data_IF_483307058921
#
_entry.id   IF_483307058921
#
_cell.length_a   1.000
_cell.length_b   1.000
_cell.length_c   1.000
_cell.angle_alpha   90.00
_cell.angle_beta   90.00
_cell.angle_gamma   90.00
#
_symmetry.space_group_name_H-M   'P 1'
#
loop_
_entity.id
_entity.type
_entity.pdbx_description
1 polymer ?
#
# COMPACT_ATOMS: atom_id res chain seq x y z
N UNK A 1 -7.37 16.55 19.01
CA UNK A 1 -8.09 15.94 20.63
C UNK A 1 -8.61 14.94 20.96
N UNK A 2 -8.08 14.37 22.03
CA UNK A 2 -8.81 13.17 22.94
C UNK A 2 -10.35 13.06 22.85
N UNK A 3 -10.87 12.13 22.61
CA UNK A 3 -12.28 12.30 22.37
C UNK A 3 -12.69 11.31 23.66
N UNK A 4 -13.41 11.57 24.48
CA UNK A 4 -13.88 10.96 26.00
C UNK A 4 -15.11 10.32 25.62
N UNK A 5 -15.43 8.98 26.02
CA UNK A 5 -16.57 8.40 25.60
C UNK A 5 -16.90 7.60 27.13
N UNK A 6 -17.69 8.00 27.95
CA UNK A 6 -17.95 7.74 28.96
C UNK A 6 -19.02 6.41 29.02
N UNK A 7 -18.39 5.06 29.17
CA UNK A 7 -19.57 3.73 29.29
C UNK A 7 -19.69 3.53 30.76
N UNK A 8 -21.07 3.15 30.73
CA UNK A 8 -21.08 2.28 32.14
C UNK A 8 -21.89 1.21 31.51
N UNK A 9 -21.55 0.03 32.50
CA UNK A 9 -22.07 -1.56 32.97
C UNK A 9 -21.66 -2.27 33.26
N UNK A 10 -21.91 -3.51 33.57
CA UNK A 10 -20.55 -4.71 34.21
C UNK A 10 -20.71 -5.53 33.12
N UNK A 11 -19.49 -6.06 33.40
CA UNK A 11 -18.43 -7.18 32.37
C UNK A 11 -18.50 -8.23 33.72
N UNK A 12 -18.70 -9.59 33.44
CA UNK A 12 -18.82 -10.48 34.07
C UNK A 12 -17.41 -10.89 34.01
N UNK A 13 -16.84 -11.98 35.13
CA UNK A 13 -15.46 -12.14 34.54
C UNK A 13 -15.60 -13.47 33.49
N UNK A 14 -14.29 -13.11 33.45
CA UNK A 14 -14.12 -13.91 31.75
C UNK A 14 -15.01 -13.75 30.55
N UNK A 15 -15.93 -12.75 30.70
CA UNK A 15 -16.37 -11.93 29.47
C UNK A 15 -15.70 -10.99 28.44
N UNK A 16 -16.46 -10.92 27.56
CA UNK A 16 -16.11 -9.51 27.13
C UNK A 16 -17.41 -8.61 26.66
N UNK A 17 -17.41 -7.35 25.97
CA UNK A 17 -18.52 -6.27 26.04
C UNK A 17 -17.92 -5.35 24.51
N UNK A 18 -18.55 -5.66 23.53
CA UNK A 18 -18.48 -4.44 22.41
C UNK A 18 -18.86 -3.38 23.01
N UNK A 19 -18.11 -2.50 22.72
CA UNK A 19 -18.60 -1.38 22.89
C UNK A 19 -18.33 -0.45 21.12
N UNK A 20 -19.58 0.49 20.52
CA UNK A 20 -19.56 1.01 19.88
C UNK A 20 -19.56 2.43 20.32
N UNK A 21 -18.52 2.99 19.52
CA UNK A 21 -17.96 4.48 19.70
C UNK A 21 -18.80 4.99 18.67
N UNK A 22 -18.77 6.46 19.64
CA UNK A 22 -19.78 7.47 17.99
C UNK A 22 -18.82 7.40 16.86
N UNK A 23 -19.26 7.77 16.16
CA UNK A 23 -18.67 8.59 14.38
C UNK A 23 -17.73 9.34 15.20
N UNK A 24 -16.38 9.41 14.20
CA UNK A 24 -15.40 10.20 14.07
C UNK A 24 -15.02 10.44 12.53
N UNK A 25 -15.08 12.03 12.34
CA UNK A 25 -14.79 12.36 11.15
C UNK A 25 -13.16 12.54 10.82
N UNK A 26 -12.83 11.42 9.72
CA UNK A 26 -10.90 11.56 9.40
C UNK A 26 -11.11 12.39 7.74
N UNK A 27 -9.83 12.52 7.70
CA UNK A 27 -10.02 12.87 6.12
C UNK A 27 -9.30 11.89 5.66
N UNK A 28 -9.23 11.77 4.38
CA UNK A 28 -8.59 10.87 3.54
C UNK A 28 -6.84 10.50 3.88
N UNK A 29 -6.68 9.55 3.99
CA UNK A 29 -5.10 9.17 4.24
C UNK A 29 -4.82 7.89 5.59
N UNK A 30 -3.48 7.77 5.94
CA UNK A 30 -3.17 6.94 6.76
C UNK A 30 -3.32 7.62 8.39
N UNK A 31 -4.15 6.99 9.19
CA UNK A 31 -4.81 7.34 10.37
C UNK A 31 -4.59 6.12 11.57
N UNK A 32 -4.10 6.53 12.89
CA UNK A 32 -3.57 5.78 14.31
C UNK A 32 -4.57 5.88 14.98
N UNK A 33 -5.96 4.99 14.95
CA UNK A 33 -6.32 4.79 16.49
C UNK A 33 -5.57 4.82 17.85
N UNK A 34 -5.67 5.31 18.68
CA UNK A 34 -5.39 5.12 19.76
C UNK A 34 -6.56 5.14 20.75
N UNK A 35 -6.32 4.22 21.71
CA UNK A 35 -7.62 4.10 22.52
C UNK A 35 -6.82 4.32 24.28
N UNK A 36 -7.60 4.56 25.13
CA UNK A 36 -6.98 4.45 26.81
C UNK A 36 -8.23 4.16 27.07
N UNK A 37 -8.41 3.14 28.12
CA UNK A 37 -9.20 2.86 29.25
C UNK A 37 -9.11 3.32 30.39
N UNK A 38 -9.99 3.68 31.30
CA UNK A 38 -9.56 4.19 32.52
C UNK A 38 -10.65 3.62 33.45
N UNK A 39 -10.71 2.84 34.44
CA UNK A 39 -11.31 1.81 35.25
C UNK A 39 -10.65 2.57 36.97
N UNK A 40 -11.88 2.70 37.78
CA UNK A 40 -11.32 3.14 39.53
C UNK A 40 -11.33 2.02 39.77
N UNK A 41 -9.85 1.90 40.56
CA UNK A 41 -9.92 0.13 41.12
C UNK A 41 -9.28 -0.54 40.32
N UNK A 42 -8.80 -0.26 38.86
CA UNK A 42 -7.82 -1.53 37.98
C UNK A 42 -6.44 -1.47 38.29
N UNK A 43 -6.15 -2.73 38.74
CA UNK A 43 -4.47 -3.19 39.30
C UNK A 43 -4.25 -3.26 38.23
N UNK A 44 -4.45 -3.70 36.75
CA UNK A 44 -3.47 -3.97 35.51
C UNK A 44 -3.89 -3.05 34.66
N UNK A 45 -2.75 -1.96 34.79
CA UNK A 45 -2.63 -0.50 33.72
C UNK A 45 -1.79 -0.52 32.68
N UNK A 46 -1.05 -1.80 32.54
CA UNK A 46 -0.95 -1.88 30.92
C UNK A 46 -1.45 -2.86 30.65
N UNK A 47 -2.83 -3.40 30.22
CA UNK A 47 -3.66 -3.57 29.24
C UNK A 47 -4.61 -2.38 29.06
N UNK A 48 -5.03 -1.73 29.72
CA UNK A 48 -5.04 -0.28 29.63
C UNK A 48 -5.56 0.52 28.19
N UNK A 49 -4.52 0.05 27.37
CA UNK A 49 -4.24 0.86 25.97
C UNK A 49 -4.12 0.20 24.52
N UNK A 50 -4.38 0.56 23.85
CA UNK A 50 -4.00 -0.37 22.87
C UNK A 50 -4.26 1.08 21.16
N UNK A 51 -3.68 0.33 20.33
CA UNK A 51 -3.71 0.90 19.05
C UNK A 51 -3.75 0.00 17.78
N UNK A 52 -4.49 0.59 16.92
CA UNK A 52 -4.33 0.27 15.33
C UNK A 52 -4.33 1.23 14.78
N UNK A 53 -4.08 0.74 13.44
CA UNK A 53 -3.65 1.60 12.52
C UNK A 53 -5.45 1.01 11.18
N UNK A 54 -5.60 2.42 9.95
CA UNK A 54 -6.38 2.02 9.20
C UNK A 54 -6.43 3.28 8.41
N UNK A 55 -6.75 3.18 7.04
CA UNK A 55 -6.40 4.55 6.21
C UNK A 55 -8.29 4.87 6.03
N UNK A 56 -8.36 5.76 5.59
CA UNK A 56 -9.61 6.21 4.59
C UNK A 56 -9.31 6.74 3.40
N UNK A 57 -10.40 6.24 2.60
CA UNK A 57 -10.05 5.90 0.78
C UNK A 57 -10.81 6.99 0.65
N UNK A 58 -10.73 7.26 -1.01
CA UNK A 58 -12.13 8.04 -1.43
C UNK A 58 -12.34 7.23 -2.98
N UNK A 59 -13.42 7.54 -3.39
CA UNK A 59 -13.79 7.14 -4.91
C UNK A 59 -13.14 7.36 -5.88
N UNK A 60 -12.41 6.57 -6.66
CA UNK A 60 -11.94 6.75 -7.99
C UNK A 60 -12.20 6.98 -8.65
N UNK A 61 -12.35 8.13 -10.14
CA UNK A 61 -12.82 8.00 -11.01
C UNK A 61 -12.15 7.24 -12.29
N UNK A 62 -12.82 5.93 -12.84
CA UNK A 62 -12.45 5.06 -13.93
C UNK A 62 -12.48 6.09 -15.09
N UNK A 63 -11.09 5.67 -15.77
CA UNK A 63 -10.62 6.67 -17.53
C UNK A 63 -9.80 8.11 -16.78
N UNK A 64 -9.96 8.20 -15.73
CA UNK A 64 -8.68 9.53 -15.30
C UNK A 64 -7.54 8.95 -15.29
N UNK A 65 -6.54 10.03 -15.74
CA UNK A 65 -4.99 9.90 -15.53
C UNK A 65 -4.96 10.42 -14.18
N UNK A 66 -4.04 10.01 -13.70
CA UNK A 66 -3.24 10.66 -12.37
C UNK A 66 -2.27 11.45 -13.06
N UNK A 67 -1.73 12.22 -12.71
CA UNK A 67 -0.34 13.35 -13.03
C UNK A 67 0.56 13.13 -11.83
N UNK A 68 -0.54 13.26 -10.47
CA UNK A 68 0.39 13.47 -9.30
C UNK A 68 0.87 14.91 -8.72
N UNK A 69 0.39 15.35 -9.78
CA UNK A 69 0.88 16.89 -9.89
C UNK A 69 -0.25 17.96 -8.82
N UNK A 70 -1.42 17.27 -8.64
CA UNK A 70 -2.77 18.10 -7.69
C UNK A 70 -2.33 17.19 -6.19
N UNK A 71 -2.53 18.09 -5.34
CA UNK A 71 -2.90 16.78 -3.76
C UNK A 71 -4.10 16.28 -4.06
N UNK A 72 -5.33 16.53 -4.66
CA UNK A 72 -5.97 15.67 -4.70
C UNK A 72 -5.76 14.44 -5.74
N UNK A 73 -4.77 14.09 -6.37
CA UNK A 73 -4.74 13.04 -7.24
C UNK A 73 -3.25 12.42 -6.14
N UNK A 74 -3.10 12.59 -4.92
CA UNK A 74 -2.07 11.76 -4.11
C UNK A 74 -2.89 10.23 -3.77
N UNK A 75 -1.83 9.21 -4.04
CA UNK A 75 -2.34 8.20 -3.16
C UNK A 75 -1.59 7.87 -1.85
N UNK A 76 -2.03 6.84 -1.42
CA UNK A 76 -2.24 7.07 0.10
C UNK A 76 -0.83 5.99 0.20
N UNK A 77 0.07 7.10 1.27
CA UNK A 77 1.49 6.17 1.32
C UNK A 77 1.30 5.71 2.72
N UNK A 78 1.48 4.46 3.14
CA UNK A 78 1.76 3.44 4.33
C UNK A 78 3.23 3.01 4.21
N UNK A 79 3.60 3.01 4.95
CA UNK A 79 5.11 2.51 5.71
C UNK A 79 4.95 1.05 6.14
N UNK A 80 5.76 0.26 6.34
CA UNK A 80 6.04 -0.70 7.20
C UNK A 80 6.68 -0.20 8.21
N UNK A 81 7.53 -0.98 8.76
CA UNK A 81 7.69 -1.08 10.53
C UNK A 81 8.73 -0.22 10.08
N UNK A 82 9.72 -0.13 9.73
CA UNK A 82 10.72 0.60 9.12
C UNK A 82 10.51 1.94 8.36
N UNK A 83 10.94 2.91 8.85
CA UNK A 83 11.01 4.02 7.98
C UNK A 83 11.41 4.06 6.52
N UNK A 84 10.77 4.33 5.83
CA UNK A 84 11.14 4.53 4.31
C UNK A 84 10.03 4.29 3.53
N UNK A 85 9.49 6.08 3.06
CA UNK A 85 8.24 5.85 2.34
C UNK A 85 8.27 6.16 1.04
N UNK A 86 7.05 5.95 0.08
CA UNK A 86 7.28 6.14 -1.45
C UNK A 86 7.41 7.96 -0.84
N UNK A 87 8.29 8.92 -1.71
CA UNK A 87 7.37 10.72 -1.78
C UNK A 87 7.15 10.87 -3.14
N UNK A 88 6.26 11.66 -3.02
CA UNK A 88 5.95 12.37 -3.97
C UNK A 88 7.06 13.50 -3.87
N UNK A 89 7.36 13.50 -5.05
CA UNK A 89 8.09 14.75 -5.94
C UNK A 89 8.77 14.44 -7.30
N UNK A 90 9.81 15.73 -7.52
CA UNK A 90 10.89 15.10 -8.86
C UNK A 90 12.65 14.66 -8.60
N UNK A 91 12.52 13.82 -9.21
CA UNK A 91 13.76 13.61 -9.14
C UNK A 91 14.66 14.07 -10.38
N UNK A 92 16.05 14.76 -9.87
CA UNK A 92 16.62 15.55 -11.03
C UNK A 92 18.11 14.68 -11.47
N UNK A 93 18.58 14.06 -10.66
CA UNK A 93 19.54 13.21 -11.26
C UNK A 93 19.35 11.72 -11.41
N UNK A 94 20.35 11.15 -12.13
CA UNK A 94 20.80 9.70 -12.52
C UNK A 94 19.89 9.13 -13.46
N UNK A 95 20.08 8.20 -13.74
CA UNK A 95 18.94 7.47 -14.95
C UNK A 95 17.63 7.18 -14.42
N UNK A 96 17.18 7.77 -13.15
CA UNK A 96 15.61 7.71 -12.95
C UNK A 96 15.68 9.22 -12.74
N UNK A 97 15.47 10.24 -13.26
CA UNK A 97 15.06 11.64 -13.24
C UNK A 97 13.94 11.39 -13.73
N UNK A 98 13.02 12.17 -13.71
CA UNK A 98 11.49 12.21 -13.79
C UNK A 98 11.32 13.44 -14.78
N UNK A 99 12.28 14.17 -15.20
CA UNK A 99 12.57 15.57 -16.18
C UNK A 99 11.74 16.38 -15.98
N UNK A 100 11.22 16.96 -14.81
CA UNK A 100 10.27 17.63 -14.29
C UNK A 100 9.26 17.40 -13.96
N UNK A 101 8.49 16.18 -14.05
CA UNK A 101 7.74 15.42 -13.47
C UNK A 101 7.34 14.92 -12.36
N UNK A 102 6.27 15.57 -11.72
CA UNK A 102 5.91 14.45 -10.08
C UNK A 102 5.44 12.92 -10.47
N UNK A 103 6.43 12.69 -9.62
CA UNK A 103 6.12 10.85 -9.66
C UNK A 103 6.56 10.48 -8.24
N UNK A 104 5.92 9.33 -7.63
CA UNK A 104 6.12 8.79 -6.46
C UNK A 104 7.28 7.89 -6.85
N UNK A 105 8.36 7.84 -5.57
CA UNK A 105 10.32 7.24 -6.13
C UNK A 105 10.11 6.88 -4.18
N UNK A 106 10.51 5.87 -4.27
CA UNK A 106 11.20 5.40 -2.74
C UNK A 106 12.53 6.40 -2.33
N UNK A 107 12.64 7.15 -3.14
CA UNK A 107 13.72 8.37 -2.76
C UNK A 107 14.15 9.39 -4.04
N UNK A 108 13.76 10.19 -3.22
CA UNK A 108 13.85 11.69 -4.12
C UNK A 108 15.45 11.80 -4.72
N UNK A 109 16.18 11.89 -3.96
CA UNK A 109 18.02 11.66 -4.12
C UNK A 109 18.38 10.07 -3.64
N UNK A 110 19.84 9.70 -4.60
CA UNK A 110 20.02 8.84 -3.98
C UNK A 110 19.47 7.64 -3.96
N UNK A 111 19.94 6.45 -3.53
CA UNK A 111 19.43 5.08 -3.38
C UNK A 111 17.80 5.18 -2.51
N UNK A 112 17.61 3.83 -2.70
CA UNK A 112 16.01 3.82 -1.96
C UNK A 112 16.76 3.15 -0.39
N UNK A 113 16.12 3.25 0.62
CA UNK A 113 16.23 2.50 1.97
C UNK A 113 16.08 0.70 1.81
N UNK A 114 17.20 0.23 2.84
CA UNK A 114 17.45 -1.07 2.85
C UNK A 114 16.22 -1.59 3.95
N UNK A 115 15.66 -3.02 3.91
CA UNK A 115 14.79 -3.57 4.82
C UNK A 115 13.95 -2.88 4.76
N UNK A 116 13.22 -2.46 3.82
CA UNK A 116 11.74 -2.11 4.32
C UNK A 116 10.75 -2.84 2.78
N UNK A 117 9.48 -2.10 3.72
CA UNK A 117 8.41 -2.97 2.68
C UNK A 117 7.44 -1.52 2.81
N UNK A 118 7.63 -1.00 1.79
CA UNK A 118 5.80 0.29 1.63
C UNK A 118 5.30 0.16 0.67
N UNK A 119 3.50 0.50 0.69
CA UNK A 119 2.44 0.61 -0.23
C UNK A 119 2.37 2.01 -0.30
N UNK A 120 1.70 1.65 -1.50
CA UNK A 120 1.20 3.16 -2.58
C UNK A 120 0.30 2.59 -2.51
N UNK A 121 -1.09 2.98 -2.00
CA UNK A 121 -2.32 2.93 -2.24
C UNK A 121 -3.47 3.48 -3.09
N UNK A 122 -3.70 3.02 -4.02
CA UNK A 122 -4.71 4.02 -4.67
C UNK A 122 -6.07 4.71 -3.98
N UNK A 123 -7.15 5.08 -4.87
CA UNK A 123 -8.10 4.92 -4.67
C UNK A 123 -8.95 3.76 -4.84
N UNK A 124 -10.44 3.75 -4.50
CA UNK A 124 -11.63 2.84 -4.22
C UNK A 124 -11.82 2.95 -5.62
N UNK A 125 -12.06 1.87 -6.79
CA UNK A 125 -12.72 2.05 -7.88
C UNK A 125 -13.92 0.89 -8.27
N UNK A 126 -15.11 1.80 -8.94
CA UNK A 126 -16.19 0.71 -9.77
C UNK A 126 -16.25 0.21 -10.81
N UNK A 127 -15.86 -0.64 -10.82
CA UNK A 127 -15.87 -1.58 -12.56
C UNK A 127 -16.80 -2.18 -12.85
N UNK A 128 -18.12 -2.39 -12.17
CA UNK A 128 -19.49 -2.17 -12.52
C UNK A 128 -19.91 -1.84 -13.50
N UNK A 129 -19.74 -2.67 -15.18
CA UNK A 129 -20.42 -1.89 -16.58
C UNK A 129 -19.03 -1.10 -17.12
N UNK A 130 -17.97 -1.14 -16.72
CA UNK A 130 -16.83 -1.02 -17.43
C UNK A 130 -16.90 -1.54 -18.75
N UNK A 131 -16.31 -1.13 -19.62
CA UNK A 131 -15.87 -1.93 -21.07
C UNK A 131 -14.65 -2.15 -20.79
N UNK A 132 -13.88 -3.62 -20.94
CA UNK A 132 -12.22 -3.77 -21.47
C UNK A 132 -11.65 -3.19 -19.90
N UNK A 133 -11.82 -3.12 -18.85
CA UNK A 133 -11.50 -2.26 -17.55
C UNK A 133 -9.59 -3.10 -17.27
N UNK A 134 -8.78 -1.36 -17.04
CA UNK A 134 -7.53 -2.38 -17.21
C UNK A 134 -7.28 -1.50 -16.25
N UNK A 135 -5.55 -1.74 -15.33
CA UNK A 135 -4.94 -0.56 -14.85
C UNK A 135 -3.48 -0.64 -15.67
N UNK A 136 -3.05 0.69 -15.97
CA UNK A 136 -2.03 1.22 -16.92
C UNK A 136 -0.87 2.12 -16.11
N UNK A 137 0.03 1.89 -15.51
CA UNK A 137 0.98 3.01 -15.13
C UNK A 137 2.17 3.01 -15.89
N UNK A 138 3.11 4.42 -15.67
CA UNK A 138 4.56 4.22 -16.14
C UNK A 138 5.37 3.97 -15.06
N UNK A 139 6.30 3.36 -15.04
CA UNK A 139 7.52 2.47 -14.05
C UNK A 139 8.87 2.72 -14.54
N UNK A 140 9.57 3.33 -13.61
CA UNK A 140 11.39 2.80 -13.94
C UNK A 140 11.59 2.41 -12.87
N UNK A 141 12.66 1.64 -12.98
CA UNK A 141 13.45 1.04 -11.66
C UNK A 141 15.01 0.79 -11.90
N UNK A 142 15.47 0.79 -10.51
CA UNK A 142 16.86 0.20 -10.73
C UNK A 142 17.25 -0.72 -9.38
N UNK A 143 16.97 -1.97 -9.44
CA UNK A 143 16.38 -3.00 -8.08
C UNK A 143 17.82 -3.54 -8.21
N UNK A 144 17.78 -3.93 -6.59
CA UNK A 144 19.22 -5.28 -7.28
C UNK A 144 17.83 -6.82 -7.37
N UNK A 145 18.87 -7.68 -8.10
CA UNK A 145 18.00 -8.54 -8.98
C UNK A 145 17.88 -9.29 -7.87
N UNK A 146 16.69 -9.73 -7.99
CA UNK A 146 16.19 -10.80 -7.71
C UNK A 146 16.05 -11.00 -5.58
N UNK A 147 16.32 -9.84 -5.23
CA UNK A 147 16.03 -8.91 -3.62
C UNK A 147 15.41 -8.39 -3.39
N UNK A 148 15.07 -7.13 -4.38
CA UNK A 148 14.53 -5.93 -3.75
C UNK A 148 13.36 -6.10 -5.21
N UNK A 149 12.41 -5.95 -4.49
CA UNK A 149 10.98 -6.09 -5.78
C UNK A 149 10.31 -4.99 -5.44
N UNK A 150 9.47 -4.84 -6.89
CA UNK A 150 8.31 -3.96 -7.00
C UNK A 150 7.02 -5.25 -7.72
N UNK A 151 5.54 -5.31 -6.78
CA UNK A 151 4.71 -5.89 -7.19
C UNK A 151 3.46 -4.97 -7.19
N UNK A 152 2.39 -5.57 -7.95
CA UNK A 152 0.96 -4.91 -7.49
C UNK A 152 0.09 -5.76 -6.65
N UNK A 153 -0.42 -5.61 -5.98
CA UNK A 153 -1.84 -5.90 -5.07
C UNK A 153 -2.97 -5.58 -5.67
N UNK A 154 -4.04 -6.11 -4.89
CA UNK A 154 -5.45 -6.00 -5.36
C UNK A 154 -6.54 -6.25 -4.43
N UNK A 155 -7.34 -5.40 -3.84
CA UNK A 155 -8.56 -5.90 -2.52
C UNK A 155 -10.12 -5.70 -3.18
N UNK A 156 -10.40 -6.60 -3.16
CA UNK A 156 -11.71 -6.41 -3.55
C UNK A 156 -12.95 -6.17 -2.17
N UNK A 157 -12.21 -6.25 -1.19
CA UNK A 157 -12.93 -5.90 0.40
C UNK A 157 -12.05 -4.98 1.34
N UNK A 158 -12.46 -4.03 0.69
CA UNK A 158 -11.50 -2.73 1.39
C UNK A 158 -10.37 -2.94 2.21
N UNK A 159 -9.69 -3.36 1.61
CA UNK A 159 -7.94 -3.94 2.11
C UNK A 159 -8.09 -4.59 3.02
N UNK A 160 -8.84 -5.39 3.47
CA UNK A 160 -9.01 -6.55 4.55
C UNK A 160 -8.35 -7.76 4.03
N UNK A 161 -8.29 -8.16 2.30
CA UNK A 161 -7.59 -9.04 2.22
C UNK A 161 -6.35 -8.52 0.75
N UNK A 162 -5.39 -8.85 0.57
CA UNK A 162 -4.68 -8.75 -0.48
C UNK A 162 -4.23 -9.42 -1.41
N UNK A 163 -4.16 -9.66 -2.44
CA UNK A 163 -3.72 -10.98 -3.68
C UNK A 163 -2.97 -10.06 -4.59
N UNK A 164 -2.06 -11.20 -4.70
CA UNK A 164 -1.09 -10.65 -5.77
C UNK A 164 -1.97 -10.41 -7.63
N UNK A 165 -1.64 -9.41 -8.69
CA UNK A 165 -2.15 -8.80 -9.07
C UNK A 165 -1.55 -9.50 -11.03
N UNK A 166 -1.90 -10.86 -11.00
CA UNK A 166 -1.31 -11.25 -12.43
C UNK A 166 -0.34 -11.62 -11.75
N UNK A 167 0.62 -12.47 -13.17
CA UNK A 167 1.75 -13.07 -13.34
C UNK A 167 3.02 -12.52 -14.29
N UNK A 168 3.90 -13.52 -14.13
CA UNK A 168 5.44 -12.75 -14.94
C UNK A 168 4.84 -13.08 -16.26
N UNK A 169 5.09 -12.14 -17.54
CA UNK A 169 5.02 -12.50 -18.99
C UNK A 169 4.03 -11.14 -19.13
N UNK A 170 3.76 -10.79 -21.03
CA UNK A 170 2.84 -10.40 -21.55
C UNK A 170 2.81 -9.00 -21.59
N UNK A 171 4.29 -8.25 -20.97
CA UNK A 171 4.14 -6.83 -20.51
C UNK A 171 4.10 -6.37 -19.63
N UNK A 172 3.62 -7.40 -18.25
CA UNK A 172 3.56 -7.10 -17.07
C UNK A 172 4.84 -7.07 -16.45
N UNK A 173 4.78 -8.68 -15.42
CA UNK A 173 6.19 -8.64 -14.34
C UNK A 173 7.43 -9.08 -15.15
N UNK A 174 8.61 -9.01 -15.30
CA UNK A 174 9.81 -9.84 -15.66
C UNK A 174 10.32 -10.67 -14.36
N UNK A 175 9.59 -11.16 -13.55
CA UNK A 175 9.76 -12.50 -12.42
C UNK A 175 8.81 -13.07 -12.08
N UNK A 176 8.92 -14.38 -12.29
CA UNK A 176 8.06 -15.21 -11.14
C UNK A 176 8.36 -15.93 -10.26
N UNK A 177 9.80 -15.60 -9.87
CA UNK A 177 10.37 -15.99 -8.68
C UNK A 177 9.49 -15.84 -7.48
N UNK A 178 9.71 -17.40 -6.43
CA UNK A 178 9.08 -17.19 -4.74
C UNK A 178 9.92 -17.70 -3.98
N UNK A 179 10.30 -17.37 -2.72
CA UNK A 179 11.34 -17.82 -1.65
C UNK A 179 11.45 -19.50 -1.56
N UNK A 180 10.48 -20.23 -2.09
CA UNK A 180 11.19 -21.67 -2.13
C UNK A 180 11.77 -22.61 -3.16
N UNK A 181 11.47 -22.00 -3.99
CA UNK A 181 12.48 -22.32 -4.78
C UNK A 181 13.64 -22.70 -4.93
N UNK A 182 14.40 -23.53 -5.19
CA UNK A 182 15.65 -24.39 -4.07
C UNK A 182 16.91 -23.66 -5.49
N UNK A 183 17.33 -22.89 -4.36
CA UNK A 183 18.44 -21.84 -5.58
C UNK A 183 18.08 -20.58 -6.07
N UNK A 184 16.94 -20.56 -5.06
CA UNK A 184 16.01 -19.18 -5.10
C UNK A 184 16.94 -18.12 -4.21
N UNK A 185 17.25 -17.23 -4.80
CA UNK A 185 18.25 -16.25 -4.12
C UNK A 185 16.87 -14.86 -4.25
N UNK A 186 15.93 -15.30 -3.93
CA UNK A 186 14.71 -14.30 -3.75
C UNK A 186 14.48 -14.38 -2.61
N UNK A 187 14.45 -12.97 -1.74
CA UNK A 187 13.85 -12.89 -0.35
C UNK A 187 12.08 -12.37 -0.61
N UNK A 188 11.55 -12.82 -0.14
CA UNK A 188 9.93 -12.32 -0.10
C UNK A 188 9.21 -12.38 -1.70
N UNK A 189 9.89 -12.67 -2.48
CA UNK A 189 8.74 -12.63 -3.83
C UNK A 189 8.04 -13.52 -3.88
N UNK A 190 6.51 -12.66 -4.23
CA UNK A 190 5.29 -13.38 -4.40
C UNK A 190 4.80 -14.07 -5.33
N UNK A 191 6.27 -14.10 -6.36
CA UNK A 191 5.56 -15.20 -7.68
C UNK A 191 5.63 -14.41 -9.15
N UNK A 192 5.44 -12.98 -8.68
CA UNK A 192 4.62 -12.28 -10.03
C UNK A 192 5.26 -10.83 -9.53
N UNK A 193 6.44 -9.90 -9.96
CA UNK A 193 7.12 -8.78 -9.54
C UNK A 193 8.03 -8.00 -10.38
N UNK A 194 8.57 -7.04 -10.40
CA UNK A 194 10.02 -6.88 -11.39
C UNK A 194 10.49 -6.50 -10.22
N UNK A 195 11.69 -6.29 -11.04
CA UNK A 195 13.47 -7.07 -10.23
C UNK A 195 14.49 -6.35 -11.10
N UNK A 196 15.77 -6.37 -10.66
CA UNK A 196 16.89 -5.87 -11.86
C UNK A 196 16.17 -4.36 -12.06
N UNK A 197 17.07 -4.01 -13.14
CA UNK A 197 16.82 -2.84 -13.76
C UNK A 197 16.13 -2.43 -14.89
N UNK A 198 15.41 -1.67 -14.96
CA UNK A 198 14.58 -0.73 -16.19
C UNK A 198 14.41 0.40 -15.67
N UNK A 199 15.62 1.44 -16.30
CA UNK A 199 15.81 2.81 -15.99
C UNK A 199 14.86 3.54 -17.06
N UNK A 200 14.32 2.80 -18.23
CA UNK A 200 13.64 4.00 -19.19
C UNK A 200 12.14 3.45 -18.26
N UNK A 201 11.57 4.61 -18.48
CA UNK A 201 9.90 5.30 -18.29
C UNK A 201 9.13 4.33 -19.27
N UNK A 202 8.72 3.26 -18.75
CA UNK A 202 7.95 2.31 -19.16
C UNK A 202 6.46 1.96 -19.32
N UNK A 203 5.71 2.04 -19.84
CA UNK A 203 4.24 2.20 -19.43
C UNK A 203 3.80 0.50 -19.51
N UNK A 204 3.02 -0.07 -18.48
CA UNK A 204 2.70 -1.80 -17.98
C UNK A 204 1.17 -1.35 -18.11
N UNK A 205 0.47 -2.26 -18.42
CA UNK A 205 -0.92 -2.72 -18.32
C UNK A 205 -1.09 -3.97 -17.97
N UNK A 206 -2.66 -3.90 -17.57
CA UNK A 206 -3.01 -5.37 -16.94
C UNK A 206 -4.60 -5.33 -17.07
N UNK A 207 -5.04 -6.06 -17.55
CA UNK A 207 -6.42 -6.35 -17.88
C UNK A 207 -7.35 -6.47 -16.71
N UNK A 208 -8.14 -6.21 -16.74
CA UNK A 208 -9.16 -6.38 -15.37
C UNK A 208 -10.22 -7.26 -15.63
N UNK A 209 -10.31 -7.82 -16.77
CA UNK A 209 -11.77 -8.17 -16.94
C UNK A 209 -12.41 -9.19 -16.43
N UNK A 210 -11.58 -9.50 -15.46
CA UNK A 210 -11.84 -10.72 -14.43
C UNK A 210 -12.29 -10.06 -13.14
N UNK A 211 -12.21 -8.37 -13.02
CA UNK A 211 -13.00 -7.91 -12.24
C UNK A 211 -14.14 -7.15 -12.54
N UNK A 212 -14.85 -7.39 -13.82
CA UNK A 212 -16.16 -6.22 -14.31
C UNK A 212 -17.00 -6.07 -13.53
N UNK A 213 -17.64 -6.81 -12.55
CA UNK A 213 -18.41 -6.77 -11.86
C UNK A 213 -18.19 -6.09 -10.64
N UNK A 214 -17.17 -5.86 -9.90
CA UNK A 214 -16.63 -6.09 -8.91
C UNK A 214 -16.94 -4.11 -8.54
N UNK A 215 -17.63 -3.80 -7.86
CA UNK A 215 -18.23 -2.22 -6.99
C UNK A 215 -17.04 -1.61 -6.50
N UNK A 216 -16.78 -2.34 -5.76
CA UNK A 216 -14.78 -2.00 -5.05
C UNK A 216 -13.80 -2.50 -5.42
N UNK A 217 -12.81 -2.46 -6.00
CA UNK A 217 -11.59 -2.80 -6.10
C UNK A 217 -10.17 -1.39 -5.28
N UNK A 218 -9.61 -1.46 -4.58
CA UNK A 218 -8.36 -0.90 -4.61
C UNK A 218 -7.04 -1.74 -5.25
N UNK A 219 -6.38 -1.23 -5.60
CA UNK A 219 -4.72 -1.61 -6.04
C UNK A 219 -3.63 -0.62 -4.90
N UNK A 220 -2.91 -1.61 -4.81
CA UNK A 220 -1.43 -1.25 -4.13
C UNK A 220 -0.03 -1.61 -4.36
N UNK A 221 0.37 -0.77 -5.06
CA UNK A 221 2.13 -0.79 -5.28
C UNK A 221 2.96 -1.38 -4.12
N UNK A 222 3.74 -2.35 -4.01
CA UNK A 222 4.24 -2.76 -2.83
C UNK A 222 6.03 -2.59 -3.58
N UNK A 223 7.00 -1.51 -2.97
CA UNK A 223 8.10 -1.88 -2.96
C UNK A 223 8.85 -2.74 -1.44
N UNK A 224 9.20 -3.29 -1.48
CA UNK A 224 10.23 -4.53 -1.06
C UNK A 224 11.51 -4.54 -1.13
N UNK A 225 12.72 -4.06 0.33
CA UNK A 225 14.23 -4.07 -0.33
C UNK A 225 14.24 -5.30 0.70
N UNK A 226 15.54 -5.79 0.60
CA UNK A 226 16.20 -6.45 1.79
C UNK A 226 17.10 -5.70 2.38
N UNK A 227 18.00 -6.23 3.13
CA UNK A 227 18.95 -5.31 4.39
C UNK A 227 20.00 -5.71 3.56
N UNK A 228 20.07 -5.95 2.19
CA UNK A 228 21.22 -5.96 1.68
C UNK A 228 22.38 -4.70 0.72
N UNK A 229 22.46 -4.97 -0.06
CA UNK A 229 23.12 -3.71 -1.24
C UNK A 229 22.05 -3.20 -2.22
N UNK A 230 22.10 -1.71 -2.33
CA UNK A 230 21.36 -1.26 -3.34
C UNK A 230 22.11 -0.77 -4.59
#
# INVERSE_FOLDING_TARGET
TPYVYNWSGTIAATQNQIIDLPPVTATRGAHILKFILTTPGDAFSDNNSGNTSFYINDSGVVGSVNSFTNVSDELIVIGGECAGNWTRGNRTSDALATAGNTAYLTNLSGDYPHGIKSYLVSQCYNLNNVSNPQISFKLAYSLELNWDIVYVQYSTDFGANWNLLGTSGSGWYNSNRTPLTTGSDCNNCPGGQWTGANTTLTTYTYPLSAFSTQSNIIFRIVFHSDEGTV
#
